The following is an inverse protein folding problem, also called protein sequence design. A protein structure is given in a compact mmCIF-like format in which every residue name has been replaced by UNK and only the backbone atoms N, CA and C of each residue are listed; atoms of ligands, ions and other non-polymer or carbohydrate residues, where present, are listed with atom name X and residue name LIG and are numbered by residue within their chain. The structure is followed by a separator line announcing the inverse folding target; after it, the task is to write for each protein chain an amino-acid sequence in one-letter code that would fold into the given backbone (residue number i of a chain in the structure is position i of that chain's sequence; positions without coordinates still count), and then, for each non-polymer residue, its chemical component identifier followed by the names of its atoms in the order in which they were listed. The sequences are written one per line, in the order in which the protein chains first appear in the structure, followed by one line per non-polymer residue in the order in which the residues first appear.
data_IF_925226965203
#
_entry.id   IF_925226965203
#
_cell.length_a   1.000
_cell.length_b   1.000
_cell.length_c   1.000
_cell.angle_alpha   90.00
_cell.angle_beta   90.00
_cell.angle_gamma   90.00
#
_symmetry.space_group_name_H-M   'P 1'
#
loop_
_entity.id
_entity.type
_entity.pdbx_description
1 polymer ?
#
# COMPACT_ATOMS: atom_id res chain seq x y z
N UNK A 1 -48.09 -24.91 -11.66
CA UNK A 1 -46.97 -24.01 -11.91
C UNK A 1 -47.88 -22.90 -12.37
N UNK A 2 -47.82 -21.60 -11.57
CA UNK A 2 -48.47 -20.22 -12.02
C UNK A 2 -47.27 -19.95 -12.82
N UNK A 3 -47.29 -19.24 -14.49
CA UNK A 3 -46.41 -18.89 -14.85
C UNK A 3 -46.73 -17.09 -14.25
N UNK A 4 -46.26 -16.10 -13.70
CA UNK A 4 -45.94 -14.89 -13.36
C UNK A 4 -46.11 -14.09 -13.91
N UNK A 5 -46.80 -13.44 -14.66
CA UNK A 5 -45.99 -12.49 -16.18
C UNK A 5 -45.48 -11.30 -15.52
N UNK A 6 -44.29 -11.01 -16.60
CA UNK A 6 -43.26 -10.53 -16.22
C UNK A 6 -43.75 -8.95 -16.51
N UNK A 7 -43.33 -8.00 -15.35
CA UNK A 7 -44.01 -6.90 -15.39
C UNK A 7 -43.39 -5.74 -16.41
N UNK A 8 -44.01 -4.51 -16.69
CA UNK A 8 -43.24 -3.90 -17.70
C UNK A 8 -41.96 -2.85 -16.97
N UNK A 9 -41.57 -3.23 -15.95
CA UNK A 9 -40.67 -2.78 -15.09
C UNK A 9 -39.78 -4.09 -15.44
N UNK A 10 -39.86 -5.22 -15.66
CA UNK A 10 -38.60 -6.00 -16.00
C UNK A 10 -38.36 -5.63 -17.45
N UNK A 11 -38.98 -5.62 -18.68
CA UNK A 11 -37.96 -5.23 -19.56
C UNK A 11 -37.64 -4.00 -19.76
N UNK A 12 -37.90 -2.81 -18.98
CA UNK A 12 -37.00 -1.90 -19.27
C UNK A 12 -36.09 -1.71 -18.43
N UNK A 13 -35.78 -2.52 -17.42
CA UNK A 13 -34.32 -3.24 -16.56
C UNK A 13 -33.54 -3.93 -17.52
N UNK A 14 -33.90 -4.36 -18.42
CA UNK A 14 -33.33 -5.39 -19.55
C UNK A 14 -32.76 -4.51 -20.62
N UNK A 15 -33.66 -3.68 -20.92
CA UNK A 15 -33.16 -2.44 -21.92
C UNK A 15 -31.97 -1.72 -21.44
N UNK A 16 -32.08 -1.31 -19.98
CA UNK A 16 -31.17 -0.74 -19.62
C UNK A 16 -29.85 -1.46 -19.48
N UNK A 17 -29.71 -2.66 -19.20
CA UNK A 17 -28.70 -3.45 -19.08
C UNK A 17 -28.02 -3.68 -19.89
N UNK A 18 -28.87 -3.83 -21.58
CA UNK A 18 -28.60 -4.20 -22.68
C UNK A 18 -27.81 -2.87 -22.85
N UNK A 19 -28.03 -1.57 -23.26
CA UNK A 19 -27.40 0.03 -23.43
C UNK A 19 -26.72 -0.11 -22.61
N UNK A 20 -26.23 -0.21 -21.32
CA UNK A 20 -25.35 -0.47 -20.36
C UNK A 20 -23.83 -1.07 -21.09
N UNK A 21 -24.36 -2.81 -21.81
CA UNK A 21 -23.55 -3.89 -22.57
C UNK A 21 -22.89 -3.02 -23.40
N UNK A 22 -23.46 -2.38 -24.60
CA UNK A 22 -23.41 -1.62 -25.61
C UNK A 22 -22.18 -0.47 -25.41
N UNK A 23 -22.53 0.06 -24.48
CA UNK A 23 -21.56 1.37 -24.18
C UNK A 23 -20.38 0.74 -23.78
N UNK A 24 -20.22 -0.52 -23.31
CA UNK A 24 -19.03 -1.27 -22.76
C UNK A 24 -18.18 -1.80 -24.14
N UNK A 25 -18.17 -1.55 -25.08
CA UNK A 25 -17.77 -2.18 -26.25
C UNK A 25 -16.77 -1.06 -26.91
N UNK A 26 -15.58 -1.16 -26.15
CA UNK A 26 -14.26 -0.14 -26.77
C UNK A 26 -13.88 -0.53 -27.91
N UNK A 27 -14.10 0.49 -29.17
CA UNK A 27 -13.55 0.24 -30.58
C UNK A 27 -12.47 0.12 -30.23
N UNK A 28 -12.08 -0.98 -31.10
CA UNK A 28 -10.99 -1.38 -31.09
C UNK A 28 -10.01 -1.15 -32.20
N UNK A 29 -9.92 0.26 -31.76
CA UNK A 29 -8.76 0.52 -32.49
C UNK A 29 -7.63 0.28 -31.98
N UNK A 30 -6.37 -0.50 -32.34
CA UNK A 30 -4.91 -1.43 -32.06
C UNK A 30 -4.49 0.04 -31.17
N UNK A 31 -3.49 -0.41 -29.95
CA UNK A 31 -3.28 0.45 -29.46
C UNK A 31 -1.87 0.71 -30.47
N UNK A 32 -1.62 2.02 -31.04
CA UNK A 32 -0.06 2.58 -31.19
C UNK A 32 0.85 1.99 -30.14
N UNK A 33 1.61 0.63 -30.77
CA UNK A 33 2.86 0.58 -29.71
C UNK A 33 3.84 1.86 -30.23
N UNK A 34 3.66 2.96 -28.71
CA UNK A 34 4.64 3.88 -28.67
C UNK A 34 5.12 3.47 -27.01
N UNK A 35 5.03 2.35 -26.81
CA UNK A 35 5.76 1.84 -25.95
C UNK A 35 7.34 2.67 -25.55
N UNK A 36 7.16 4.28 -25.18
CA UNK A 36 8.91 4.32 -24.41
C UNK A 36 7.84 4.25 -23.06
N UNK A 37 7.74 3.33 -21.80
CA UNK A 37 7.78 2.99 -20.58
C UNK A 37 9.39 3.83 -20.51
N UNK A 38 9.39 5.11 -20.32
CA UNK A 38 10.64 5.47 -19.58
C UNK A 38 11.18 4.47 -18.74
N UNK A 39 12.45 4.25 -18.88
CA UNK A 39 13.01 3.13 -17.73
C UNK A 39 13.35 4.60 -16.93
N UNK A 40 12.75 3.78 -15.91
CA UNK A 40 13.15 4.78 -14.53
C UNK A 40 15.07 4.65 -14.30
N UNK A 41 15.62 6.10 -14.52
CA UNK A 41 17.19 6.42 -14.44
C UNK A 41 17.25 5.80 -13.18
N UNK A 42 18.38 4.62 -13.20
CA UNK A 42 19.21 4.32 -12.03
C UNK A 42 20.14 5.63 -11.88
N UNK A 43 20.20 5.68 -10.08
CA UNK A 43 21.36 7.19 -10.32
C UNK A 43 22.75 6.36 -10.12
N UNK A 44 23.91 6.98 -11.61
CA UNK A 44 25.18 6.57 -12.07
C UNK A 44 26.12 6.17 -11.03
N UNK A 45 25.58 7.29 -9.50
CA UNK A 45 26.32 7.43 -8.65
C UNK A 45 25.71 6.62 -7.03
N UNK A 46 26.74 5.81 -6.88
CA UNK A 46 27.01 5.32 -5.61
C UNK A 46 26.89 6.36 -4.35
N UNK A 47 25.90 6.99 -3.69
CA UNK A 47 25.96 8.06 -2.76
C UNK A 47 27.40 7.69 -1.74
N UNK A 48 28.70 8.49 -2.02
CA UNK A 48 29.67 8.77 -1.11
C UNK A 48 29.10 8.25 0.59
N UNK A 49 29.76 7.54 1.36
CA UNK A 49 28.92 7.73 2.58
C UNK A 49 30.01 8.95 3.49
N UNK A 50 28.93 9.67 3.31
CA UNK A 50 29.95 11.26 3.90
C UNK A 50 29.27 10.59 5.55
N UNK A 51 30.09 10.22 6.50
CA UNK A 51 30.41 9.98 7.90
C UNK A 51 30.23 11.46 8.43
N UNK A 52 29.86 12.84 7.36
CA UNK A 52 29.59 13.27 8.25
C UNK A 52 28.09 13.72 8.25
N UNK A 53 27.35 13.17 9.40
CA UNK A 53 25.85 13.51 9.70
C UNK A 53 26.27 13.98 11.43
N UNK A 54 26.03 15.44 11.00
CA UNK A 54 25.86 15.88 12.19
C UNK A 54 25.20 14.89 13.51
N UNK A 55 26.11 14.72 14.08
CA UNK A 55 26.08 13.71 15.09
C UNK A 55 25.16 13.79 15.79
N UNK A 56 24.77 15.01 16.54
CA UNK A 56 23.68 15.73 17.17
C UNK A 56 22.07 15.38 16.59
N UNK A 57 21.80 15.18 15.39
CA UNK A 57 20.07 15.36 15.16
C UNK A 57 20.28 14.24 13.88
N UNK A 58 20.44 12.40 13.99
CA UNK A 58 19.88 11.94 12.68
C UNK A 58 18.54 12.08 12.91
N UNK A 59 17.97 12.52 11.81
CA UNK A 59 17.05 12.65 11.70
C UNK A 59 15.96 11.34 10.80
N UNK A 60 16.56 10.45 10.59
CA UNK A 60 16.11 9.41 9.98
C UNK A 60 17.04 8.33 10.41
N UNK A 61 16.48 7.09 10.45
CA UNK A 61 17.33 5.67 11.05
C UNK A 61 16.38 4.37 10.00
N UNK A 62 17.48 3.93 9.65
CA UNK A 62 17.05 2.73 9.48
C UNK A 62 17.00 1.13 9.65
N UNK A 63 15.99 0.57 10.43
CA UNK A 63 16.26 -0.37 11.50
C UNK A 63 15.78 -1.81 10.40
N UNK A 64 16.88 -2.39 10.86
CA UNK A 64 17.26 -3.76 10.20
C UNK A 64 16.76 -5.10 10.96
N UNK A 65 16.03 -6.56 10.71
CA UNK A 65 15.52 -7.15 11.64
C UNK A 65 16.14 -8.51 11.11
N UNK A 66 17.57 -8.05 10.84
CA UNK A 66 18.03 -9.43 9.81
C UNK A 66 18.13 -10.72 10.31
N UNK A 67 17.90 -10.93 12.04
CA UNK A 67 18.26 -12.42 13.09
C UNK A 67 16.63 -12.03 13.50
N UNK A 68 15.87 -11.12 13.42
CA UNK A 68 14.51 -11.30 14.85
C UNK A 68 13.42 -11.08 13.56
N UNK A 69 13.20 -12.50 13.13
CA UNK A 69 11.75 -12.28 12.54
C UNK A 69 10.78 -12.45 13.27
N UNK A 70 10.90 -13.24 14.43
CA UNK A 70 9.50 -12.82 15.70
C UNK A 70 8.74 -11.55 15.66
N UNK A 71 9.73 -10.57 16.01
CA UNK A 71 9.18 -8.97 15.71
C UNK A 71 8.74 -8.46 14.85
N UNK A 72 9.52 -8.85 13.85
CA UNK A 72 8.61 -8.45 12.31
C UNK A 72 7.07 -9.08 12.34
N UNK A 73 6.88 -10.22 12.32
CA UNK A 73 5.52 -11.00 12.65
C UNK A 73 4.95 -9.86 13.51
N UNK A 74 5.47 -9.54 14.87
CA UNK A 74 4.27 -9.38 15.99
C UNK A 74 4.26 -8.03 15.43
N UNK A 75 4.80 -7.23 15.14
CA UNK A 75 4.79 -5.85 14.56
C UNK A 75 3.70 -6.13 13.36
N UNK A 76 3.70 -6.42 13.03
CA UNK A 76 3.02 -7.19 11.56
C UNK A 76 1.48 -7.54 12.00
N UNK A 77 1.30 -8.22 12.61
CA UNK A 77 0.06 -8.74 13.52
C UNK A 77 -0.30 -7.41 14.20
N UNK A 78 -0.19 -6.69 15.31
CA UNK A 78 -0.43 -5.46 15.99
C UNK A 78 -0.61 -4.33 15.13
N UNK A 79 -0.28 -4.11 13.48
CA UNK A 79 -0.59 -2.95 12.95
C UNK A 79 -1.83 -3.72 12.72
N UNK A 80 -1.74 -5.18 12.11
CA UNK A 80 -3.41 -5.38 11.33
C UNK A 80 -4.62 -5.09 12.88
N UNK A 81 -4.06 -5.16 13.43
CA UNK A 81 -4.98 -4.93 14.88
C UNK A 81 -5.42 -3.91 15.35
N UNK A 82 -4.31 -2.67 15.18
CA UNK A 82 -5.01 -1.40 14.74
C UNK A 82 -5.19 -0.64 13.88
N UNK A 83 -5.45 -1.51 12.84
CA UNK A 83 -6.07 -1.24 11.19
C UNK A 83 -4.99 0.10 11.04
N UNK A 84 -3.42 0.08 11.14
CA UNK A 84 -2.05 0.67 11.12
C UNK A 84 -1.62 0.12 9.91
N UNK A 85 -0.42 1.40 9.28
CA UNK A 85 0.66 0.71 9.01
C UNK A 85 1.69 0.33 9.28
N UNK A 86 2.95 -0.40 8.83
CA UNK A 86 3.68 -1.07 9.85
C UNK A 86 4.76 -0.02 10.62
N UNK A 87 4.98 1.10 9.77
CA UNK A 87 6.35 2.29 9.84
C UNK A 87 5.05 3.15 11.26
N UNK A 88 4.10 3.66 11.44
CA UNK A 88 4.00 4.72 12.49
C UNK A 88 4.19 3.18 14.14
N UNK A 89 3.31 2.18 13.31
CA UNK A 89 3.18 1.15 14.53
C UNK A 89 4.61 0.89 15.55
N UNK A 90 5.77 0.62 14.39
CA UNK A 90 6.96 0.31 14.58
C UNK A 90 7.66 2.08 16.02
N UNK A 91 7.18 3.04 15.26
CA UNK A 91 7.68 4.45 15.51
C UNK A 91 6.49 4.72 17.53
N UNK A 92 5.47 4.17 17.24
CA UNK A 92 5.06 3.82 18.46
C UNK A 92 5.57 2.97 19.70
N UNK A 93 5.48 2.12 18.99
CA UNK A 93 6.22 0.70 19.95
C UNK A 93 7.83 1.05 20.10
N UNK A 94 8.59 1.35 19.15
CA UNK A 94 9.96 2.24 19.81
C UNK A 94 9.82 3.16 20.71
N UNK A 95 8.66 4.31 20.94
CA UNK A 95 8.79 5.38 21.70
C UNK A 95 8.32 4.51 23.25
N UNK A 96 7.61 3.63 23.43
CA UNK A 96 6.76 3.63 24.51
C UNK A 96 8.23 2.13 24.71
N UNK A 97 9.16 1.76 24.33
CA UNK A 97 9.72 1.04 24.86
C UNK A 97 10.89 1.51 25.28
N UNK A 98 11.38 2.93 24.55
CA UNK A 98 12.46 3.39 25.15
C UNK A 98 12.39 4.32 26.78
N UNK A 99 10.70 4.60 26.85
CA UNK A 99 10.25 5.04 28.40
C UNK A 99 10.35 4.48 28.80
N UNK A 100 10.05 2.99 28.76
CA UNK A 100 10.28 2.27 29.55
C UNK A 100 11.80 1.69 29.94
N UNK A 101 12.22 1.65 28.85
CA UNK A 101 14.09 1.57 29.35
C UNK A 101 14.59 2.77 29.75
N UNK A 102 14.17 3.92 29.76
CA UNK A 102 14.64 4.93 30.62
C UNK A 102 14.33 4.92 32.48
N UNK A 103 13.12 4.96 31.97
CA UNK A 103 12.58 4.19 33.46
C UNK A 103 12.97 3.19 34.51
N UNK A 104 13.62 2.30 33.56
CA UNK A 104 14.38 1.20 34.86
C UNK A 104 16.11 1.89 34.92
N UNK A 105 16.18 2.92 34.29
CA UNK A 105 17.68 3.59 34.66
C UNK A 105 18.01 4.70 35.88
N UNK A 106 16.42 4.98 36.35
CA UNK A 106 16.09 6.34 37.52
C UNK A 106 15.55 5.22 38.58
#
# INVERSE_FOLDING_TARGET
MAIKKRSASEKARDEAIEAFGNAAEPLLTSPAVSAERGIPARPSVTPTLSDSRDKGTARTMLLRFDEDRELMDLLADVAKLEGRKKHPMALRALRIGLEQVRDSYE
#
